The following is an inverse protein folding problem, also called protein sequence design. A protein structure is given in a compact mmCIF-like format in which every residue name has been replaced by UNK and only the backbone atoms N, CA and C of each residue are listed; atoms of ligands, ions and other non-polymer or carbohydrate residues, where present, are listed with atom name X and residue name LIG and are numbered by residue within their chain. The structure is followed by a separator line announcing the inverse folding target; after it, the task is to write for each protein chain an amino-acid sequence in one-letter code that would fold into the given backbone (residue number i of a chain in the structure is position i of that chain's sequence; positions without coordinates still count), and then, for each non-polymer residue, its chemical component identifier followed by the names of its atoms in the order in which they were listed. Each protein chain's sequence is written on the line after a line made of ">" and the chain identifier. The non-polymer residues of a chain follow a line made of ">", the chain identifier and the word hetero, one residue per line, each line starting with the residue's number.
data_IF_002090636807
#
_entry.id   IF_002090636807
#
_cell.length_a   1.000
_cell.length_b   1.000
_cell.length_c   1.000
_cell.angle_alpha   90.00
_cell.angle_beta   90.00
_cell.angle_gamma   90.00
#
_symmetry.space_group_name_H-M   'P 1'
#
loop_
_entity.id
_entity.type
_entity.pdbx_description
1 polymer ?
#
# COMPACT_ATOMS: atom_id res chain seq x y z
N UNK A 1 48.52 31.14 -8.83
CA UNK A 1 47.73 31.04 -7.56
C UNK A 1 45.98 31.67 -8.01
N UNK A 2 45.85 32.74 -8.51
CA UNK A 2 44.57 33.16 -8.79
C UNK A 2 43.45 32.04 -9.47
N UNK A 3 43.90 31.61 -10.82
CA UNK A 3 42.86 30.57 -11.12
C UNK A 3 43.31 29.15 -10.38
N UNK A 4 43.90 28.98 -9.20
CA UNK A 4 43.84 27.77 -8.18
C UNK A 4 42.88 28.17 -7.27
N UNK A 5 42.66 29.55 -7.00
CA UNK A 5 41.30 29.81 -6.04
C UNK A 5 40.09 30.00 -6.12
N UNK A 6 40.10 30.46 -7.85
CA UNK A 6 38.62 30.27 -8.61
C UNK A 6 38.07 28.61 -9.14
N UNK A 7 39.14 27.99 -9.44
CA UNK A 7 38.57 26.77 -9.45
C UNK A 7 38.39 25.82 -7.87
N UNK A 8 38.43 26.35 -6.43
CA UNK A 8 38.35 26.06 -5.55
C UNK A 8 37.18 26.67 -4.81
N UNK A 9 36.96 27.74 -5.76
CA UNK A 9 35.65 28.73 -5.30
C UNK A 9 34.06 27.92 -5.69
N UNK A 10 33.78 27.39 -6.70
CA UNK A 10 33.15 26.45 -6.85
C UNK A 10 32.81 24.67 -6.16
N UNK A 11 33.37 24.30 -5.85
CA UNK A 11 33.82 22.85 -5.21
C UNK A 11 33.35 23.57 -3.73
N UNK A 12 34.05 24.50 -3.46
CA UNK A 12 33.63 25.18 -1.59
C UNK A 12 31.78 25.51 -1.58
N UNK A 13 31.36 26.39 -2.70
CA UNK A 13 29.83 26.70 -2.55
C UNK A 13 29.10 25.95 -3.07
N UNK A 14 29.33 24.36 -3.64
CA UNK A 14 28.92 23.53 -3.77
C UNK A 14 28.62 22.92 -2.35
N UNK A 15 29.43 22.44 -2.00
CA UNK A 15 29.68 22.12 -0.08
C UNK A 15 28.93 23.00 0.57
N UNK A 16 29.05 23.93 0.36
CA UNK A 16 28.01 25.18 1.70
C UNK A 16 26.49 24.62 1.16
N UNK A 17 26.36 24.78 -0.07
CA UNK A 17 24.74 24.61 -0.52
C UNK A 17 24.58 22.69 0.15
N UNK A 18 25.58 22.20 0.10
CA UNK A 18 24.69 20.79 0.10
C UNK A 18 24.71 20.82 2.06
N UNK A 19 25.40 21.10 2.90
CA UNK A 19 25.85 21.43 4.69
C UNK A 19 24.61 22.46 4.56
N UNK A 20 23.70 23.41 3.78
CA UNK A 20 22.49 24.20 4.45
C UNK A 20 21.47 23.18 4.55
N UNK A 21 21.61 22.08 3.99
CA UNK A 21 20.51 20.86 3.97
C UNK A 21 20.28 20.33 4.92
N UNK A 22 21.33 20.47 5.87
CA UNK A 22 21.43 19.21 7.04
C UNK A 22 20.20 19.49 8.18
N UNK A 23 19.42 20.32 8.64
CA UNK A 23 18.39 20.41 9.26
C UNK A 23 17.45 19.51 8.65
N UNK A 24 17.39 19.73 7.10
CA UNK A 24 16.14 19.00 6.45
C UNK A 24 16.19 17.30 6.90
N UNK A 25 17.69 17.07 6.58
CA UNK A 25 17.91 15.09 6.45
C UNK A 25 18.44 15.16 8.11
N UNK A 26 18.29 16.28 8.97
CA UNK A 26 18.43 15.47 10.80
C UNK A 26 17.14 15.52 11.02
N UNK A 27 15.91 16.39 10.26
CA UNK A 27 14.42 16.29 10.82
C UNK A 27 13.85 15.41 10.44
N UNK A 28 14.47 14.60 9.54
CA UNK A 28 13.84 13.11 8.91
C UNK A 28 14.75 11.88 9.67
N UNK A 29 15.91 12.06 10.34
CA UNK A 29 16.29 11.03 10.89
C UNK A 29 16.20 10.85 12.52
N UNK A 30 15.85 12.40 13.24
CA UNK A 30 15.33 12.21 14.40
C UNK A 30 14.30 11.07 14.78
N UNK A 31 13.29 10.91 13.89
CA UNK A 31 11.86 10.34 14.68
C UNK A 31 12.28 8.89 14.29
N UNK A 32 13.98 8.05 13.50
CA UNK A 32 14.08 6.70 13.63
C UNK A 32 15.18 6.88 14.63
N UNK A 33 15.70 7.72 15.08
CA UNK A 33 16.37 7.57 15.92
C UNK A 33 16.08 7.60 17.47
N UNK A 34 14.82 8.19 17.82
CA UNK A 34 13.94 7.75 18.42
C UNK A 34 12.97 6.96 18.72
N UNK A 35 13.57 5.57 17.52
CA UNK A 35 12.30 4.53 17.57
C UNK A 35 11.15 4.38 18.12
N UNK A 36 10.50 5.45 17.99
CA UNK A 36 9.08 5.32 18.06
C UNK A 36 8.34 4.30 17.63
N UNK A 37 7.39 3.20 17.89
CA UNK A 37 6.73 2.67 17.50
C UNK A 37 5.39 3.23 17.21
N UNK A 38 4.98 3.40 16.21
CA UNK A 38 3.67 4.10 15.51
C UNK A 38 2.85 2.44 15.14
N UNK A 39 1.35 2.21 15.72
CA UNK A 39 0.74 0.79 15.36
C UNK A 39 0.47 0.92 14.18
N UNK A 40 0.23 -0.80 13.46
CA UNK A 40 0.40 -0.87 12.12
C UNK A 40 -1.36 -0.20 11.71
N UNK A 41 -1.86 -0.80 12.55
CA UNK A 41 -4.02 -0.40 12.53
C UNK A 41 -3.78 0.78 13.82
N UNK A 42 -3.90 1.78 13.35
CA UNK A 42 -4.43 2.92 14.58
C UNK A 42 -6.11 2.52 14.51
N UNK A 43 -6.74 2.50 15.53
CA UNK A 43 -8.04 2.28 16.39
C UNK A 43 -8.74 3.66 16.25
N UNK A 44 -9.78 3.62 15.00
CA UNK A 44 -10.57 4.30 14.80
C UNK A 44 -11.25 5.71 16.14
N UNK A 45 -11.16 5.22 16.84
CA UNK A 45 -11.44 6.29 18.47
C UNK A 45 -10.54 6.66 18.74
N UNK A 46 -9.47 6.51 18.56
CA UNK A 46 -7.98 7.07 18.96
C UNK A 46 -7.50 8.37 17.83
N UNK A 47 -8.13 8.06 17.05
CA UNK A 47 -7.96 9.17 15.93
C UNK A 47 -8.29 10.62 16.08
N UNK A 48 -7.64 11.54 16.03
CA UNK A 48 -7.96 12.79 15.99
C UNK A 48 -8.91 13.46 15.51
N UNK A 49 -9.88 14.16 15.70
CA UNK A 49 -11.39 14.51 15.15
C UNK A 49 -11.22 15.06 13.55
N UNK A 50 -10.10 15.50 13.61
CA UNK A 50 -10.12 16.14 12.23
C UNK A 50 -9.39 14.89 11.16
N UNK A 51 -8.88 13.61 11.63
CA UNK A 51 -8.55 12.67 11.29
C UNK A 51 -9.65 11.74 10.73
N UNK A 52 -10.40 11.32 11.61
CA UNK A 52 -11.88 10.92 11.44
C UNK A 52 -12.84 11.24 10.74
N UNK A 53 -12.64 12.99 10.70
CA UNK A 53 -13.82 13.50 9.82
C UNK A 53 -12.92 13.51 8.09
N UNK A 54 -12.27 13.51 8.01
CA UNK A 54 -11.51 13.31 6.44
C UNK A 54 -11.44 11.87 6.27
N UNK A 55 -11.27 11.21 6.99
CA UNK A 55 -11.70 9.64 6.62
C UNK A 55 -13.26 9.38 6.14
N UNK A 56 -13.99 10.06 7.17
CA UNK A 56 -15.62 9.68 6.41
C UNK A 56 -15.45 10.36 5.43
N UNK A 57 -15.22 11.81 4.82
CA UNK A 57 -15.30 12.62 3.81
C UNK A 57 -14.54 11.55 3.26
N UNK A 58 -13.42 10.92 2.77
CA UNK A 58 -12.84 10.13 1.55
C UNK A 58 -13.36 8.76 1.80
N UNK A 59 -14.37 8.26 2.39
CA UNK A 59 -15.01 6.93 2.49
C UNK A 59 -16.59 7.59 1.66
N UNK A 60 -17.15 8.68 2.02
CA UNK A 60 -18.23 9.02 1.26
C UNK A 60 -17.75 8.85 -0.34
N UNK A 61 -16.80 10.26 -0.70
CA UNK A 61 -15.76 10.42 -2.16
C UNK A 61 -16.09 9.10 -2.73
N UNK A 62 -15.74 7.83 -1.98
CA UNK A 62 -14.96 6.95 -2.46
C UNK A 62 -16.27 6.04 -3.04
N UNK A 63 -17.18 6.11 -2.50
CA UNK A 63 -18.53 5.44 -2.52
C UNK A 63 -19.20 6.06 -3.43
N UNK A 64 -19.14 7.54 -3.96
CA UNK A 64 -20.04 7.98 -5.10
C UNK A 64 -18.95 7.88 -6.34
N UNK A 65 -17.84 7.75 -6.06
CA UNK A 65 -16.87 7.59 -6.89
C UNK A 65 -16.88 6.04 -7.81
N UNK A 66 -17.63 5.94 -6.83
CA UNK A 66 -17.41 3.51 -7.75
C UNK A 66 -18.67 3.56 -8.19
N UNK A 67 -20.13 4.20 -7.29
CA UNK A 67 -21.43 4.51 -8.22
C UNK A 67 -21.33 4.79 -9.56
N UNK A 68 -20.55 6.25 -9.64
CA UNK A 68 -20.54 6.25 -10.94
C UNK A 68 -19.93 5.73 -12.10
N UNK A 69 -18.52 5.29 -11.41
CA UNK A 69 -17.61 5.03 -12.40
C UNK A 69 -17.94 3.34 -12.85
N UNK A 70 -19.08 2.96 -11.87
CA UNK A 70 -19.57 1.62 -12.02
C UNK A 70 -20.52 1.42 -12.69
N UNK A 71 -20.46 1.56 -14.00
CA UNK A 71 -21.42 1.73 -14.81
C UNK A 71 -22.04 0.08 -15.45
N UNK A 72 -21.25 -0.77 -15.40
CA UNK A 72 -22.07 -2.41 -15.77
C UNK A 72 -22.79 -3.25 -14.68
N UNK A 73 -23.82 -3.66 -14.99
CA UNK A 73 -24.36 -4.48 -14.42
C UNK A 73 -23.61 -6.35 -14.04
N UNK A 74 -23.88 -6.75 -12.85
CA UNK A 74 -23.46 -7.96 -12.78
C UNK A 74 -24.02 -8.82 -14.39
N UNK A 75 -22.94 -9.80 -14.75
CA UNK A 75 -23.15 -11.12 -15.73
C UNK A 75 -23.88 -12.33 -15.03
N UNK A 76 -25.34 -12.26 -15.58
CA UNK A 76 -25.24 -13.52 -15.38
C UNK A 76 -24.88 -14.65 -14.98
N UNK A 77 -23.60 -14.89 -15.21
CA UNK A 77 -23.04 -16.49 -15.59
C UNK A 77 -22.44 -16.24 -14.25
N UNK A 78 -21.72 -14.76 -13.91
CA UNK A 78 -21.06 -14.55 -12.82
C UNK A 78 -22.05 -14.56 -11.14
N UNK A 79 -23.00 -14.31 -11.78
CA UNK A 79 -24.33 -14.55 -10.71
C UNK A 79 -24.43 -15.54 -10.39
N UNK A 80 -24.86 -16.68 -11.30
CA UNK A 80 -25.15 -18.36 -11.26
C UNK A 80 -23.48 -18.62 -10.47
N UNK A 81 -22.36 -18.39 -11.01
CA UNK A 81 -21.19 -18.88 -10.53
C UNK A 81 -20.71 -18.48 -8.69
N UNK A 82 -21.59 -17.70 -8.06
CA UNK A 82 -22.07 -17.76 -6.74
C UNK A 82 -20.73 -15.79 -5.85
N UNK A 83 -20.79 -15.50 -7.33
CA UNK A 83 -20.33 -13.85 -7.05
C UNK A 83 -20.94 -13.34 -6.52
N UNK A 84 -20.18 -11.98 -5.81
CA UNK A 84 -20.97 -11.23 -5.05
C UNK A 84 -20.94 -9.84 -6.77
N UNK A 85 -21.99 -8.98 -6.58
CA UNK A 85 -21.66 -7.61 -7.84
C UNK A 85 -20.79 -6.76 -6.49
N UNK A 86 -19.79 -5.86 -7.77
CA UNK A 86 -18.84 -4.99 -6.94
C UNK A 86 -19.46 -4.00 -6.13
N UNK A 87 -18.93 -4.09 -4.85
CA UNK A 87 -19.75 -3.52 -3.84
C UNK A 87 -18.04 -2.24 -3.25
N UNK A 88 -18.24 -1.31 -2.72
CA UNK A 88 -17.54 -0.36 -2.12
C UNK A 88 -17.29 -0.89 -0.41
N UNK A 89 -16.15 -1.39 -0.43
CA UNK A 89 -15.56 -1.41 1.28
C UNK A 89 -14.90 0.24 1.32
N UNK A 90 -15.47 0.71 2.50
CA UNK A 90 -14.80 1.55 2.71
C UNK A 90 -13.14 2.07 2.97
N UNK A 91 -12.85 2.76 2.13
CA UNK A 91 -11.54 3.45 1.71
C UNK A 91 -10.27 3.55 2.76
N UNK A 92 -11.21 4.11 3.94
CA UNK A 92 -10.10 4.44 5.02
C UNK A 92 -9.67 3.05 5.39
N UNK A 93 -10.55 2.07 5.18
CA UNK A 93 -10.44 0.63 6.46
C UNK A 93 -9.29 -0.44 5.22
N UNK A 94 -9.62 0.20 3.89
CA UNK A 94 -9.07 -0.39 2.67
C UNK A 94 -7.48 0.40 2.70
N UNK A 95 -7.10 0.96 3.09
CA UNK A 95 -5.77 2.13 3.15
C UNK A 95 -5.01 1.95 4.25
N UNK A 96 -5.60 1.55 5.64
CA UNK A 96 -4.99 1.43 6.86
C UNK A 96 -4.48 -0.04 6.16
N UNK A 97 -5.11 -0.98 6.03
CA UNK A 97 -4.53 -2.25 5.66
C UNK A 97 -3.76 -2.12 4.80
N UNK A 98 -3.69 -1.83 3.95
CA UNK A 98 -2.46 -1.32 2.79
C UNK A 98 -1.79 -1.21 3.11
N UNK A 99 -1.40 -0.04 3.96
CA UNK A 99 -0.60 0.73 4.29
C UNK A 99 0.27 -0.22 5.66
N UNK A 100 -0.49 -1.02 6.58
CA UNK A 100 0.14 -1.74 7.40
C UNK A 100 1.04 -3.14 6.60
N UNK A 101 0.28 -3.35 5.57
CA UNK A 101 1.20 -4.74 4.88
C UNK A 101 2.17 -4.26 4.00
N UNK A 102 2.14 -3.16 3.51
CA UNK A 102 3.31 -2.14 2.99
C UNK A 102 4.55 -1.70 3.71
N UNK A 103 4.29 -1.62 5.38
CA UNK A 103 5.20 -1.25 6.59
C UNK A 103 5.74 -2.78 6.50
N UNK A 104 5.04 -4.02 6.59
CA UNK A 104 5.49 -5.35 6.64
C UNK A 104 6.55 -5.38 5.54
N UNK A 105 6.35 -5.02 4.44
CA UNK A 105 6.94 -5.29 3.05
C UNK A 105 8.13 -4.68 2.96
N UNK A 106 8.38 -3.78 4.19
CA UNK A 106 9.62 -2.71 4.38
C UNK A 106 10.76 -3.43 5.00
N UNK A 107 10.09 -4.35 5.95
CA UNK A 107 10.92 -5.27 6.78
C UNK A 107 11.42 -6.71 6.48
N UNK A 108 10.14 -7.35 5.30
CA UNK A 108 9.98 -8.63 4.75
C UNK A 108 11.21 -8.63 3.41
N UNK A 109 10.93 -7.54 2.71
CA UNK A 109 11.89 -6.97 0.96
C UNK A 109 12.19 -5.80 1.38
N UNK A 110 12.99 -5.24 1.62
CA UNK A 110 13.80 -4.07 1.67
C UNK A 110 14.28 -3.76 0.51
N UNK A 111 13.83 -2.68 -0.60
CA UNK A 111 14.35 -1.95 -2.04
C UNK A 111 13.60 -3.21 -2.53
N UNK A 112 13.35 -4.44 -2.25
CA UNK A 112 12.67 -5.14 -3.69
C UNK A 112 11.13 -4.81 -4.25
N UNK A 113 10.88 -4.99 -5.66
CA UNK A 113 9.87 -4.66 -6.28
C UNK A 113 8.41 -5.16 -5.54
N UNK A 114 7.61 -4.76 -5.38
CA UNK A 114 6.41 -5.23 -4.81
C UNK A 114 5.39 -5.41 -5.62
N UNK A 115 4.76 -6.32 -5.29
CA UNK A 115 3.15 -6.81 -6.19
C UNK A 115 2.11 -6.58 -5.47
N UNK A 116 0.83 -6.27 -5.96
CA UNK A 116 -0.18 -6.48 -5.26
C UNK A 116 -1.35 -6.96 -6.02
N UNK A 117 -2.39 -8.39 -5.71
CA UNK A 117 -3.19 -8.64 -5.93
C UNK A 117 -4.42 -8.42 -5.00
N UNK A 118 -5.94 -7.67 -6.21
CA UNK A 118 -7.12 -7.76 -5.57
C UNK A 118 -7.77 -8.71 -5.93
N UNK A 119 -8.28 -9.81 -5.23
CA UNK A 119 -9.20 -10.88 -5.77
C UNK A 119 -10.46 -10.49 -5.83
N UNK A 120 -11.42 -10.58 -6.96
CA UNK A 120 -12.75 -10.15 -6.85
C UNK A 120 -13.00 -8.31 -6.85
N UNK A 121 -11.69 -8.35 -7.97
CA UNK A 121 -11.59 -6.53 -7.81
C UNK A 121 -12.75 -5.53 -8.58
N UNK A 122 -13.87 -6.47 -9.07
CA UNK A 122 -14.57 -5.54 -9.90
C UNK A 122 -14.30 -4.52 -10.66
N UNK A 123 -14.54 -3.30 -10.58
CA UNK A 123 -14.33 -2.25 -11.93
C UNK A 123 -12.52 -1.98 -11.20
N UNK A 124 -12.06 -2.31 -10.37
CA UNK A 124 -10.70 -2.12 -9.89
C UNK A 124 -10.32 -1.11 -9.61
N UNK A 125 -11.11 -0.27 -8.92
CA UNK A 125 -10.72 1.08 -7.98
C UNK A 125 -10.10 0.78 -6.67
N UNK A 126 -10.10 -0.73 -6.20
CA UNK A 126 -8.89 -0.97 -5.30
C UNK A 126 -7.92 -0.89 -5.23
N UNK A 127 -7.47 -1.64 -7.02
CA UNK A 127 -6.23 -1.67 -7.42
C UNK A 127 -5.51 -0.71 -7.85
N UNK A 128 -6.74 0.75 -8.32
CA UNK A 128 -6.05 2.05 -8.68
C UNK A 128 -5.22 2.45 -7.11
N UNK A 129 -6.29 2.18 -6.12
CA UNK A 129 -6.20 2.98 -4.82
C UNK A 129 -4.53 2.05 -4.33
N UNK A 130 -4.14 1.19 -4.41
CA UNK A 130 -3.31 0.27 -4.27
C UNK A 130 -2.03 0.79 -5.27
N UNK A 131 -2.37 0.95 -6.19
CA UNK A 131 -1.41 1.50 -7.12
C UNK A 131 -0.18 2.44 -6.92
N UNK A 132 -0.40 3.84 -5.72
CA UNK A 132 1.05 4.39 -5.18
C UNK A 132 1.59 3.51 -4.05
N UNK A 133 1.42 2.48 -4.07
CA UNK A 133 2.20 1.70 -2.73
C UNK A 133 2.81 0.76 -3.39
N UNK A 134 2.49 -0.03 -4.28
CA UNK A 134 3.21 -1.16 -4.79
C UNK A 134 3.62 -0.70 -6.50
N UNK A 135 4.87 -1.70 -7.06
CA UNK A 135 4.98 -1.03 -8.24
C UNK A 135 4.40 -1.67 -9.05
N UNK A 136 3.74 -3.10 -8.75
CA UNK A 136 2.46 -3.67 -9.81
C UNK A 136 1.23 -3.94 -9.10
N UNK A 137 0.34 -3.81 -9.44
CA UNK A 137 -0.90 -3.94 -8.86
C UNK A 137 -1.87 -5.26 -10.21
N UNK A 138 -2.52 -6.10 -9.94
CA UNK A 138 -3.45 -7.00 -10.39
C UNK A 138 -4.72 -7.14 -9.44
N UNK A 139 -5.54 -6.83 -10.57
CA UNK A 139 -6.80 -7.27 -9.91
C UNK A 139 -7.24 -8.51 -10.97
N UNK A 140 -7.93 -9.56 -10.33
CA UNK A 140 -9.00 -11.06 -10.55
C UNK A 140 -10.02 -11.09 -10.44
N UNK A 141 -10.70 -10.76 -12.01
CA UNK A 141 -12.32 -10.78 -11.64
C UNK A 141 -13.24 -11.60 -12.44
N UNK A 142 -13.45 -12.52 -12.27
CA UNK A 142 -14.61 -13.41 -12.46
C UNK A 142 -15.98 -12.99 -13.94
N UNK A 143 -16.11 -11.71 -13.31
CA UNK A 143 -17.02 -11.06 -14.23
C UNK A 143 -16.30 -10.34 -15.53
N UNK A 144 -16.85 -10.81 -16.69
CA UNK A 144 -16.19 -9.86 -17.68
C UNK A 144 -16.51 -8.89 -18.19
N UNK A 145 -17.65 -8.32 -17.56
CA UNK A 145 -17.89 -6.85 -17.70
C UNK A 145 -17.58 -6.09 -16.71
N UNK A 146 -17.01 -6.61 -15.51
CA UNK A 146 -16.37 -5.69 -14.59
C UNK A 146 -14.89 -5.88 -14.80
N UNK A 147 -14.05 -7.15 -15.27
CA UNK A 147 -12.68 -7.00 -16.25
C UNK A 147 -12.74 -6.12 -17.12
N UNK A 148 -14.05 -5.87 -17.81
CA UNK A 148 -13.48 -5.26 -18.99
C UNK A 148 -13.63 -3.73 -18.53
N UNK A 149 -14.35 -3.47 -17.90
CA UNK A 149 -14.40 -1.79 -17.19
C UNK A 149 -13.19 -1.51 -16.85
N UNK A 150 -12.65 -2.21 -15.52
CA UNK A 150 -11.33 -2.52 -14.79
C UNK A 150 -10.55 -2.08 -15.99
N UNK A 151 -10.07 -3.08 -16.94
CA UNK A 151 -8.99 -2.78 -17.74
C UNK A 151 -9.14 -1.50 -18.90
N UNK A 152 -10.54 -0.83 -19.02
CA UNK A 152 -10.36 0.70 -19.33
C UNK A 152 -10.48 1.05 -18.45
N UNK A 153 -10.25 1.37 -16.77
CA UNK A 153 -10.15 2.55 -15.89
C UNK A 153 -8.23 2.13 -15.95
N UNK A 154 -8.19 1.29 -16.03
CA UNK A 154 -6.35 1.27 -16.03
C UNK A 154 -5.52 1.66 -17.27
N UNK A 155 -6.19 1.50 -18.47
CA UNK A 155 -5.87 2.28 -19.84
C UNK A 155 -5.86 3.70 -19.19
N UNK A 156 -6.97 4.53 -18.80
CA UNK A 156 -6.91 5.69 -18.57
C UNK A 156 -5.68 6.55 -17.26
N UNK A 157 -5.04 5.33 -16.23
CA UNK A 157 -4.28 6.17 -15.68
C UNK A 157 -2.93 6.68 -16.72
N UNK A 158 -2.18 7.29 -16.00
CA UNK A 158 -1.27 8.29 -16.99
C UNK A 158 0.33 7.41 -15.96
N UNK A 159 0.19 5.76 -15.92
CA UNK A 159 1.49 4.96 -15.39
C UNK A 159 0.86 3.90 -15.67
N UNK A 160 1.82 2.30 -16.16
CA UNK A 160 0.97 1.28 -16.49
C UNK A 160 1.08 0.17 -14.92
N UNK A 161 1.29 0.49 -13.95
CA UNK A 161 1.22 -0.36 -12.85
C UNK A 161 0.17 -0.91 -12.47
N UNK A 162 -0.79 -0.75 -13.41
CA UNK A 162 -2.10 -1.68 -13.01
C UNK A 162 -2.74 -2.51 -13.91
N UNK A 163 -3.25 -4.02 -14.02
CA UNK A 163 -3.70 -4.57 -14.87
C UNK A 163 -5.14 -5.52 -14.78
N UNK A 164 -5.78 -5.15 -15.31
CA UNK A 164 -6.94 -6.13 -15.18
C UNK A 164 -6.43 -8.03 -15.46
N UNK A 165 -7.15 -9.02 -14.84
CA UNK A 165 -7.00 -10.39 -15.34
C UNK A 165 -8.77 -10.89 -15.36
N UNK A 166 -9.06 -11.26 -16.20
CA UNK A 166 -10.24 -12.23 -15.90
C UNK A 166 -10.39 -13.49 -15.96
N UNK A 167 -10.34 -13.92 -14.52
CA UNK A 167 -10.41 -15.50 -14.70
C UNK A 167 -11.24 -16.05 -13.46
N UNK A 168 -10.94 -16.95 -13.03
CA UNK A 168 -11.92 -17.63 -11.94
C UNK A 168 -11.06 -18.12 -10.89
N UNK A 169 -10.91 -17.04 -9.64
CA UNK A 169 -10.50 -17.59 -8.24
C UNK A 169 -10.36 -18.98 -7.99
N UNK A 170 -11.29 -19.64 -7.92
CA UNK A 170 -11.38 -21.27 -7.92
C UNK A 170 -10.22 -21.65 -8.35
N UNK A 171 -10.06 -21.13 -9.93
CA UNK A 171 -9.08 -22.13 -10.63
C UNK A 171 -7.43 -21.29 -10.70
N UNK A 172 -7.47 -20.14 -10.64
CA UNK A 172 -6.44 -19.50 -10.65
C UNK A 172 -4.94 -20.03 -9.81
N UNK A 173 -3.91 -20.10 -10.55
CA UNK A 173 -2.58 -20.83 -9.87
C UNK A 173 -1.40 -19.63 -10.11
N UNK A 174 -1.50 -18.54 -10.15
CA UNK A 174 -0.47 -17.63 -10.59
C UNK A 174 -0.48 -16.95 -8.65
N UNK A 175 -1.36 -17.02 -7.69
CA UNK A 175 -1.55 -16.35 -6.39
C UNK A 175 0.09 -16.39 -6.05
N UNK A 176 1.10 -16.71 -5.87
CA UNK A 176 2.52 -16.83 -5.51
C UNK A 176 3.57 -15.92 -6.20
N UNK A 177 2.45 -14.83 -7.53
CA UNK A 177 3.28 -14.28 -8.34
C UNK A 177 3.62 -12.70 -7.32
N UNK A 178 2.76 -12.96 -5.82
CA UNK A 178 2.18 -11.30 -5.73
C UNK A 178 2.62 -11.79 -3.83
N UNK A 179 3.14 -10.74 -3.85
CA UNK A 179 3.64 -10.19 -2.45
C UNK A 179 2.42 -10.01 -1.07
N UNK A 180 1.23 -9.50 -1.87
CA UNK A 180 0.21 -9.07 -0.85
C UNK A 180 -1.24 -9.25 -2.38
N UNK A 181 -2.20 -10.18 -1.69
CA UNK A 181 -3.07 -10.48 -1.94
C UNK A 181 -4.36 -10.05 -0.93
N UNK A 182 -4.94 -9.23 -1.83
CA UNK A 182 -6.25 -8.81 -0.75
C UNK A 182 -7.37 -9.55 -1.68
N UNK A 183 -8.73 -9.67 -0.64
CA UNK A 183 -9.60 -9.79 -0.93
C UNK A 183 -11.16 -9.42 0.37
N UNK A 184 -12.26 -9.00 -0.67
CA UNK A 184 -13.08 -9.00 0.50
C UNK A 184 -14.26 -9.97 -0.30
N UNK A 185 -14.38 -11.67 0.21
CA UNK A 185 -15.53 -11.90 0.32
C UNK A 185 -16.24 -12.21 -1.04
N UNK A 186 -15.12 -12.08 -2.11
CA UNK A 186 -16.11 -12.07 -3.68
C UNK A 186 -16.70 -13.34 -4.27
N UNK A 187 -17.26 -14.13 -3.21
CA UNK A 187 -17.87 -15.51 -3.62
C UNK A 187 -19.15 -15.11 -2.49
N UNK A 188 -20.08 -15.66 -2.67
CA UNK A 188 -21.62 -15.84 -1.74
C UNK A 188 -21.53 -17.00 -0.84
N UNK A 189 -21.12 -17.85 -1.43
CA UNK A 189 -21.19 -19.38 -0.80
C UNK A 189 -19.81 -19.55 -0.08
N UNK A 190 -20.26 -19.41 1.11
CA UNK A 190 -19.02 -20.35 2.38
C UNK A 190 -17.98 -21.29 1.99
N UNK A 191 -18.75 -22.24 1.56
CA UNK A 191 -17.99 -23.36 0.74
C UNK A 191 -16.76 -23.07 -0.72
N UNK A 192 -17.69 -22.33 -1.29
CA UNK A 192 -16.75 -21.82 -2.75
C UNK A 192 -15.70 -20.78 -1.72
N UNK A 193 -16.36 -19.88 -1.02
CA UNK A 193 -15.14 -18.83 -0.37
C UNK A 193 -13.99 -19.66 0.28
N UNK A 194 -14.28 -20.30 1.13
CA UNK A 194 -13.50 -21.66 1.72
C UNK A 194 -12.11 -22.12 0.90
N UNK A 195 -12.95 -22.92 -0.33
CA UNK A 195 -11.97 -23.28 -1.41
C UNK A 195 -10.91 -22.34 -1.67
N UNK A 196 -11.62 -20.80 -1.82
CA UNK A 196 -10.56 -20.06 -2.38
C UNK A 196 -9.65 -19.86 -1.53
N UNK A 197 -9.96 -19.58 -0.48
CA UNK A 197 -9.05 -19.62 0.78
C UNK A 197 -8.10 -20.19 0.71
N UNK A 198 -8.42 -21.53 0.78
CA UNK A 198 -7.07 -22.98 0.60
C UNK A 198 -6.85 -22.80 -0.11
N UNK A 199 -6.89 -22.49 -1.56
CA UNK A 199 -6.52 -22.27 -2.82
C UNK A 199 -5.24 -21.09 -2.70
N UNK A 200 -5.43 -19.98 -2.26
CA UNK A 200 -4.89 -18.95 -2.16
C UNK A 200 -3.31 -19.68 -1.20
N UNK A 201 -3.87 -19.84 0.18
CA UNK A 201 -3.03 -20.29 1.07
C UNK A 201 -1.88 -21.24 0.61
N UNK A 202 -2.47 -22.41 -0.27
CA UNK A 202 -1.54 -23.54 -0.86
C UNK A 202 -0.68 -23.28 -1.95
N UNK A 203 -0.79 -21.71 -2.35
CA UNK A 203 -0.32 -21.51 -3.48
C UNK A 203 1.07 -20.20 -3.48
N UNK A 204 0.67 -19.22 -2.23
CA UNK A 204 1.68 -18.34 -1.77
C UNK A 204 2.79 -18.98 -1.24
N UNK A 205 3.66 -17.86 -1.26
CA UNK A 205 5.65 -18.57 -0.85
C UNK A 205 5.38 -18.05 1.24
N UNK A 206 5.75 -19.14 1.96
CA UNK A 206 5.54 -18.32 3.07
C UNK A 206 6.28 -16.99 2.95
N UNK A 207 5.65 -15.99 3.65
CA UNK A 207 5.53 -14.38 4.13
C UNK A 207 5.05 -13.19 2.90
N UNK A 208 4.21 -14.27 2.30
CA UNK A 208 3.28 -13.45 1.59
C UNK A 208 2.09 -12.70 2.69
N UNK A 209 1.75 -11.55 2.48
CA UNK A 209 1.03 -10.85 3.27
C UNK A 209 -0.66 -11.03 2.15
N UNK A 210 -1.59 -11.85 3.55
CA UNK A 210 -3.41 -11.74 3.27
C UNK A 210 -3.68 -10.36 3.55
N UNK A 211 -4.76 -10.13 3.07
CA UNK A 211 -5.53 -8.25 3.54
C UNK A 211 -6.85 -9.35 3.58
N UNK A 212 -7.58 -9.78 4.10
CA UNK A 212 -9.08 -10.37 4.39
C UNK A 212 -10.05 -9.54 5.35
N UNK A 213 -10.19 -8.44 5.02
CA UNK A 213 -11.01 -7.74 6.27
C UNK A 213 -12.56 -8.18 6.43
N UNK A 214 -12.61 -9.63 6.73
CA UNK A 214 -13.92 -10.38 6.86
C UNK A 214 -13.55 -11.19 8.50
N UNK A 215 -14.60 -11.50 9.22
CA UNK A 215 -14.08 -12.11 10.22
C UNK A 215 -14.76 -13.60 10.17
N UNK A 216 -14.75 -13.96 9.18
CA UNK A 216 -14.61 -15.72 8.80
C UNK A 216 -13.20 -16.09 8.88
N UNK A 217 -12.66 -15.39 8.04
CA UNK A 217 -11.16 -15.65 7.38
C UNK A 217 -10.26 -15.72 8.73
N UNK A 218 -10.40 -14.94 9.77
CA UNK A 218 -9.98 -15.39 10.81
C UNK A 218 -9.90 -15.76 12.01
N UNK A 219 -11.01 -16.68 11.42
CA UNK A 219 -11.45 -18.38 12.05
C UNK A 219 -10.85 -19.47 11.86
N UNK A 220 -10.51 -19.21 10.37
CA UNK A 220 -9.67 -20.54 9.45
C UNK A 220 -7.88 -19.69 9.45
N UNK A 221 -8.03 -18.93 9.66
CA UNK A 221 -6.63 -18.52 9.06
C UNK A 221 -5.54 -19.34 9.74
N UNK A 222 -5.30 -19.79 11.05
CA UNK A 222 -4.47 -21.23 11.85
C UNK A 222 -4.53 -22.35 10.98
N UNK A 223 -6.09 -23.00 10.75
CA UNK A 223 -5.84 -23.60 9.82
C UNK A 223 -5.25 -24.15 8.61
N UNK A 224 -5.04 -22.13 8.11
CA UNK A 224 -4.65 -22.11 6.74
C UNK A 224 -3.16 -21.82 6.73
N UNK A 225 -2.96 -21.99 7.56
CA UNK A 225 -1.33 -21.36 7.83
C UNK A 225 -0.74 -19.63 8.09
N UNK A 226 -1.63 -19.44 8.08
CA UNK A 226 -2.09 -17.91 8.30
C UNK A 226 -1.73 -16.98 9.72
N UNK A 227 -0.26 -16.20 10.05
CA UNK A 227 -0.29 -15.87 11.07
C UNK A 227 -0.68 -14.52 11.36
N UNK A 228 -1.75 -14.12 12.60
CA UNK A 228 -2.21 -12.75 12.40
C UNK A 228 -0.72 -11.54 13.02
N UNK A 229 -1.29 -10.43 11.79
CA UNK A 229 -0.37 -9.72 12.08
C UNK A 229 -0.87 -8.25 13.17
N UNK A 230 -1.88 -7.69 12.38
CA UNK A 230 -2.78 -6.30 12.47
C UNK A 230 -3.29 -6.30 11.74
N UNK A 231 -4.72 -5.94 12.55
CA UNK A 231 -6.15 -5.63 11.63
C UNK A 231 -6.44 -6.80 11.05
N UNK A 232 -6.64 -6.68 9.69
CA UNK A 232 -7.09 -7.79 8.73
C UNK A 232 -6.11 -8.63 7.83
N UNK A 233 -4.47 -7.47 8.48
CA UNK A 233 -3.23 -8.50 7.39
C UNK A 233 -2.72 -9.95 8.45
N UNK A 234 -2.48 -10.36 7.36
CA UNK A 234 -1.97 -11.73 8.00
C UNK A 234 -0.62 -12.47 7.08
N UNK A 235 0.12 -13.54 7.74
CA UNK A 235 1.27 -14.04 6.86
C UNK A 235 1.62 -15.03 6.75
N UNK A 236 0.88 -14.90 5.67
CA UNK A 236 1.18 -17.04 4.95
C UNK A 236 2.64 -17.44 5.64
N UNK A 237 2.57 -19.08 5.63
CA UNK A 237 3.02 -20.36 5.87
C UNK A 237 4.25 -19.83 7.08
N UNK A 238 3.74 -18.80 8.23
CA UNK A 238 5.04 -18.39 9.12
C UNK A 238 4.32 -18.70 10.53
N UNK A 239 4.61 -18.88 11.40
CA UNK A 239 4.25 -18.83 12.80
C UNK A 239 3.90 -17.67 13.36
N UNK A 240 3.08 -17.55 14.59
CA UNK A 240 2.85 -16.57 15.42
C UNK A 240 3.66 -15.92 15.66
N UNK A 241 4.57 -16.61 16.32
CA UNK A 241 6.05 -15.57 16.66
C UNK A 241 7.04 -14.62 15.95
N UNK A 242 6.77 -15.36 14.62
CA UNK A 242 7.50 -14.41 13.06
C UNK A 242 6.28 -13.04 12.90
N UNK A 243 5.01 -13.67 12.77
CA UNK A 243 3.59 -12.81 12.69
C UNK A 243 4.22 -11.69 13.69
N UNK A 244 4.50 -11.75 14.75
CA UNK A 244 4.33 -10.69 15.90
C UNK A 244 5.71 -10.52 16.13
N UNK A 245 6.95 -11.07 15.56
CA UNK A 245 8.38 -9.91 15.72
C UNK A 245 8.34 -9.37 14.27
N UNK A 246 7.37 -9.35 13.06
CA UNK A 246 7.53 -8.76 12.22
C UNK A 246 6.46 -7.60 12.07
N UNK A 247 5.20 -7.74 13.23
CA UNK A 247 4.95 -6.53 13.22
C UNK A 247 5.67 -5.17 14.44
N UNK A 248 6.43 -6.23 15.69
CA UNK A 248 7.45 -5.34 16.17
C UNK A 248 8.38 -4.17 15.22
N UNK A 249 8.86 -5.29 14.47
CA UNK A 249 9.73 -4.36 13.50
C UNK A 249 9.28 -3.17 12.49
N UNK A 250 8.08 -3.81 11.87
CA UNK A 250 6.98 -3.28 11.36
C UNK A 250 6.55 -1.53 11.67
N UNK A 251 6.14 -1.81 13.23
CA UNK A 251 6.25 -0.53 13.69
C UNK A 251 6.37 0.54 14.02
N UNK A 252 8.36 0.47 13.30
CA UNK A 252 9.34 0.78 13.53
C UNK A 252 9.76 1.88 12.38
N UNK A 253 8.74 1.57 11.29
CA UNK A 253 8.83 2.05 9.81
C UNK A 253 7.59 3.23 9.95
N UNK A 254 8.23 4.29 9.28
CA UNK A 254 7.44 5.35 9.25
C UNK A 254 6.02 5.66 8.67
N UNK A 255 4.95 5.53 8.88
CA UNK A 255 3.76 5.91 7.85
C UNK A 255 4.17 6.84 6.76
N UNK A 256 5.03 7.47 6.22
CA UNK A 256 5.49 9.01 5.27
C UNK A 256 5.66 7.75 3.99
N UNK A 257 6.00 6.37 4.09
CA UNK A 257 6.43 5.94 3.00
C UNK A 257 5.76 6.20 1.48
N UNK A 258 4.60 6.50 1.47
CA UNK A 258 3.70 6.72 0.82
C UNK A 258 3.35 7.60 -0.04
N UNK A 259 4.42 8.46 -0.30
CA UNK A 259 4.25 9.35 -1.09
C UNK A 259 5.42 9.37 -2.24
N UNK A 260 5.01 9.01 -3.24
CA UNK A 260 6.19 9.20 -4.35
C UNK A 260 5.95 10.74 -4.15
N UNK A 261 6.56 11.58 -4.01
CA UNK A 261 7.66 12.65 -4.46
C UNK A 261 8.95 12.85 -4.32
N UNK A 262 9.30 12.91 -5.68
CA UNK A 262 10.58 12.69 -6.15
C UNK A 262 11.50 14.38 -5.59
N UNK A 263 11.70 14.26 -4.09
CA UNK A 263 12.36 14.92 -3.11
C UNK A 263 13.71 15.38 -4.20
N UNK A 264 13.75 16.05 -4.76
CA UNK A 264 15.18 16.42 -5.25
C UNK A 264 16.74 16.30 -4.32
N UNK A 265 16.93 15.50 -3.77
CA UNK A 265 18.01 15.59 -2.40
C UNK A 265 18.90 14.88 -3.24
N UNK A 266 20.34 16.11 -3.32
CA UNK A 266 21.13 15.88 -3.84
C UNK A 266 22.16 14.80 -2.90
N UNK A 267 23.17 14.05 -4.29
CA UNK A 267 24.10 13.20 -4.62
C UNK A 267 24.68 12.90 -3.10
N UNK A 268 25.63 13.69 -2.56
CA UNK A 268 25.64 13.39 -1.11
C UNK A 268 24.83 12.85 0.13
N UNK A 269 23.98 13.35 -0.30
CA UNK A 269 22.53 12.72 1.15
C UNK A 269 21.98 11.66 0.52
N UNK A 270 22.35 10.76 -0.02
CA UNK A 270 21.67 9.92 -1.19
C UNK A 270 21.24 8.88 -0.76
N UNK A 271 22.76 8.62 0.00
CA UNK A 271 22.72 6.75 0.68
C UNK A 271 21.70 7.28 1.71
N UNK A 272 22.16 7.94 2.78
CA UNK A 272 20.96 8.07 3.90
C UNK A 272 19.52 8.68 3.46
N UNK A 273 19.18 9.14 2.71
CA UNK A 273 17.56 8.84 2.18
C UNK A 273 17.54 8.12 1.33
N UNK A 274 18.01 7.15 1.09
CA UNK A 274 17.72 5.94 0.17
C UNK A 274 17.21 4.91 1.53
N UNK A 275 18.36 4.81 2.53
CA UNK A 275 18.04 4.61 3.89
C UNK A 275 17.33 4.81 5.14
N UNK A 276 16.47 5.62 4.49
CA UNK A 276 15.61 6.82 5.08
C UNK A 276 13.76 5.95 4.68
N UNK A 277 14.30 5.88 3.12
CA UNK A 277 13.02 5.49 2.64
C UNK A 277 12.93 4.02 2.93
N UNK A 278 13.73 3.12 2.67
CA UNK A 278 13.46 1.69 2.90
C UNK A 278 13.12 1.33 4.60
N UNK A 279 13.20 2.12 5.29
CA UNK A 279 12.69 2.47 6.71
C UNK A 279 11.01 3.01 6.64
N UNK A 280 10.91 3.53 5.65
CA UNK A 280 9.64 4.37 5.44
C UNK A 280 9.57 5.90 5.64
N UNK A 281 10.90 6.45 5.34
CA UNK A 281 10.54 8.33 6.23
C UNK A 281 11.09 8.91 5.04
N UNK A 282 10.39 9.87 4.36
CA UNK A 282 10.55 10.34 3.25
C UNK A 282 10.69 11.71 3.89
N UNK A 283 11.88 12.93 3.40
CA UNK A 283 12.66 13.88 3.08
C UNK A 283 11.50 14.79 2.71
N UNK A 284 10.46 15.11 2.99
CA UNK A 284 9.73 16.03 2.51
C UNK A 284 10.27 17.78 3.05
N UNK A 285 10.44 17.93 1.58
CA UNK A 285 10.59 19.64 1.39
C UNK A 285 9.67 20.11 1.75
N UNK A 286 9.41 20.19 2.87
CA UNK A 286 8.63 21.44 2.95
C UNK A 286 9.06 23.17 2.50
N UNK A 287 8.28 23.66 0.89
CA UNK A 287 8.40 24.84 1.04
C UNK A 287 8.46 25.52 2.10
N UNK A 288 9.81 26.81 2.08
CA UNK A 288 9.75 27.40 2.82
C UNK A 288 8.42 28.52 2.64
N UNK A 289 7.73 28.89 3.75
CA UNK A 289 6.34 30.17 3.18
C UNK A 289 7.78 31.38 2.61
N UNK A 290 6.84 31.89 1.75
CA UNK A 290 7.53 32.95 1.46
C UNK A 290 7.21 33.82 2.47
N UNK A 291 8.97 34.63 2.33
CA UNK A 291 9.56 36.07 3.26
C UNK A 291 7.65 36.87 3.85
N UNK A 292 7.23 37.15 4.54
CA UNK A 292 6.31 37.86 4.24
C UNK A 292 7.58 39.39 4.24
N UNK A 293 7.35 40.08 3.28
CA UNK A 293 8.05 41.08 3.49
C UNK A 293 7.14 42.35 3.86
N UNK A 294 8.07 42.39 5.07
CA UNK A 294 8.06 43.36 6.07
C UNK A 294 8.36 45.15 5.86
N UNK A 295 7.75 45.19 4.76
CA UNK A 295 7.09 46.19 4.22
C UNK A 295 5.45 46.15 3.67
N UNK A 296 4.54 46.66 4.80
CA UNK A 296 3.76 47.15 3.68
C UNK A 296 2.93 47.82 5.66
#
# INVERSE_FOLDING_TARGET
>A
VHQAWTALGQPVNQLRLELNKWPMVESMLRPQIKRRRQPLIEEHDRLPPTAASREAVSDVLFAQLHELLNSVNQDAGAHEHGCFPDIPLAQSLFLREVHAAKRCLAVLKPGERTRFLDVGCGAGLKVISAAPYFDRCAGLEYDPGYAALAAQLFRALPHDRCRAIQGDALAWERYGDHDVIYFFRPMRDDALLAQMERRIAAQVPPGTLLIAPYTIFGRRAAELGCAHVAGHVWLAGRSEAEAARLRREAELIGTDVLRTGEANIPLVWDPLVRASRLRGYEATLRARPPLKDENS
#
